data_IF_840491209685
#
_entry.id   IF_840491209685
#
_cell.length_a   1.000
_cell.length_b   1.000
_cell.length_c   1.000
_cell.angle_alpha   90.00
_cell.angle_beta   90.00
_cell.angle_gamma   90.00
#
_symmetry.space_group_name_H-M   'P 1'
#
loop_
_entity.id
_entity.type
_entity.pdbx_description
1 polymer ?
#
# COMPACT_ATOMS: atom_id res chain seq x y z
N UNK A 1 -20.56 -69.97 31.42
CA UNK A 1 -21.04 -69.16 29.96
C UNK A 1 -21.10 -67.69 30.70
N UNK A 2 -20.22 -67.14 30.71
CA UNK A 2 -19.26 -65.40 31.05
C UNK A 2 -18.43 -65.24 30.40
N UNK A 3 -18.61 -64.89 29.23
CA UNK A 3 -17.45 -65.17 28.44
C UNK A 3 -18.03 -63.96 27.07
N UNK A 4 -19.15 -63.93 26.62
CA UNK A 4 -20.08 -62.88 25.48
C UNK A 4 -20.96 -62.07 25.16
N UNK A 5 -20.28 -61.07 26.26
CA UNK A 5 -21.32 -59.77 26.27
C UNK A 5 -20.33 -58.25 26.60
N UNK A 6 -19.11 -58.52 26.40
CA UNK A 6 -18.31 -57.20 26.22
C UNK A 6 -17.61 -57.16 25.34
N UNK A 7 -17.82 -57.33 23.80
CA UNK A 7 -17.51 -56.83 22.68
C UNK A 7 -18.46 -55.95 21.75
N UNK A 8 -19.29 -55.75 22.23
CA UNK A 8 -20.47 -54.45 21.32
C UNK A 8 -20.49 -53.02 22.16
N UNK A 9 -19.28 -52.78 23.13
CA UNK A 9 -19.66 -51.23 23.26
C UNK A 9 -18.08 -50.42 22.88
N UNK A 10 -17.08 -51.43 22.42
CA UNK A 10 -16.14 -50.50 21.90
C UNK A 10 -15.77 -50.27 20.75
N UNK A 11 -16.58 -50.14 19.49
CA UNK A 11 -16.70 -50.25 17.91
C UNK A 11 -17.41 -48.67 17.59
N UNK A 12 -18.33 -48.20 18.47
CA UNK A 12 -18.98 -46.59 18.24
C UNK A 12 -18.04 -45.43 18.54
N UNK A 13 -16.84 -45.47 18.50
CA UNK A 13 -16.73 -43.69 18.94
C UNK A 13 -15.39 -43.46 18.24
N UNK A 14 -15.08 -44.55 16.95
CA UNK A 14 -14.00 -43.79 16.04
C UNK A 14 -14.49 -43.44 14.84
N UNK A 15 -15.49 -42.76 14.72
CA UNK A 15 -16.15 -41.84 13.32
C UNK A 15 -16.81 -40.83 13.44
N UNK A 16 -16.06 -39.89 14.19
CA UNK A 16 -16.43 -38.67 14.19
C UNK A 16 -15.38 -37.85 13.24
N UNK A 17 -15.81 -37.69 11.92
CA UNK A 17 -15.87 -36.75 11.04
C UNK A 17 -14.74 -36.18 11.10
N UNK A 18 -13.73 -36.91 9.91
CA UNK A 18 -12.70 -36.19 9.48
C UNK A 18 -13.45 -35.26 8.32
N UNK A 19 -14.26 -34.07 8.91
CA UNK A 19 -14.57 -33.44 7.54
C UNK A 19 -13.50 -32.86 6.87
N UNK A 20 -13.16 -32.69 5.62
CA UNK A 20 -12.15 -31.52 4.80
C UNK A 20 -13.44 -30.71 5.95
N UNK A 21 -12.08 -30.01 6.70
CA UNK A 21 -11.64 -28.50 6.27
C UNK A 21 -11.65 -27.93 5.44
N UNK A 22 -12.24 -27.71 4.34
CA UNK A 22 -12.14 -27.30 3.02
C UNK A 22 -11.67 -25.55 3.94
N UNK A 23 -10.06 -25.42 3.85
CA UNK A 23 -9.18 -24.47 4.16
C UNK A 23 -9.70 -23.42 3.38
N UNK A 24 -10.74 -22.65 3.69
CA UNK A 24 -11.24 -21.61 2.96
C UNK A 24 -9.58 -20.78 2.82
N UNK A 25 -9.22 -20.64 1.62
CA UNK A 25 -8.22 -19.75 1.62
C UNK A 25 -7.79 -18.83 2.22
N UNK A 26 -7.79 -18.26 3.02
CA UNK A 26 -7.23 -17.06 3.53
C UNK A 26 -7.63 -16.25 2.33
N UNK A 27 -8.51 -15.12 2.25
CA UNK A 27 -8.68 -14.23 1.63
C UNK A 27 -7.53 -13.18 1.72
N UNK A 28 -6.72 -13.22 1.58
CA UNK A 28 -5.60 -11.91 1.78
C UNK A 28 -5.41 -11.23 2.95
N UNK A 29 -5.37 -11.82 3.92
CA UNK A 29 -5.57 -10.91 5.11
C UNK A 29 -4.03 -10.75 6.07
N UNK A 30 -3.76 -10.07 4.93
CA UNK A 30 -2.38 -9.45 5.19
C UNK A 30 -1.15 -9.06 4.09
N UNK A 31 0.02 -8.99 4.37
CA UNK A 31 1.04 -8.31 3.63
C UNK A 31 1.16 -9.38 2.72
N UNK A 32 1.51 -9.19 1.32
CA UNK A 32 2.22 -10.09 0.25
C UNK A 32 3.26 -10.06 -0.14
N UNK A 33 4.28 -10.62 -0.68
CA UNK A 33 5.35 -10.62 -1.18
C UNK A 33 6.28 -9.53 -1.15
N UNK A 34 5.61 -8.44 -1.81
CA UNK A 34 5.87 -7.36 -2.16
C UNK A 34 5.79 -6.43 -1.14
N UNK A 35 4.99 -6.64 -0.17
CA UNK A 35 5.32 -5.99 0.90
C UNK A 35 3.60 -4.90 1.21
N UNK A 36 2.92 -4.55 0.24
CA UNK A 36 1.27 -4.41 0.07
C UNK A 36 0.54 -5.33 0.88
N UNK A 37 -0.48 -4.70 1.63
CA UNK A 37 -1.33 -5.25 2.06
C UNK A 37 -2.90 -4.33 1.67
N UNK A 38 -3.26 -4.67 0.79
CA UNK A 38 -4.66 -3.80 0.37
C UNK A 38 -5.83 -4.08 0.64
N UNK A 39 -6.09 -4.85 1.87
CA UNK A 39 -6.74 -4.61 2.82
C UNK A 39 -7.01 -3.52 3.78
N UNK A 40 -5.57 -3.05 4.19
CA UNK A 40 -5.38 -2.24 4.72
C UNK A 40 -5.12 -0.92 4.32
N UNK A 41 -4.83 -1.27 3.04
CA UNK A 41 -4.13 0.28 2.62
C UNK A 41 -3.34 0.68 2.48
N UNK A 42 -2.39 -0.59 3.11
CA UNK A 42 -0.26 0.01 3.20
C UNK A 42 0.31 -0.60 2.28
N UNK A 43 1.02 -0.16 1.91
CA UNK A 43 2.74 -0.82 1.74
C UNK A 43 4.07 -0.39 2.38
N UNK A 44 5.08 -1.78 2.97
CA UNK A 44 5.73 -1.38 4.07
C UNK A 44 6.92 -2.29 3.50
N UNK A 45 7.54 -1.70 3.08
CA UNK A 45 8.71 -2.95 2.32
C UNK A 45 10.06 -2.18 1.79
N UNK A 46 10.81 -3.21 1.45
CA UNK A 46 11.97 -2.71 0.65
C UNK A 46 11.84 -1.72 -0.58
N UNK A 47 11.66 -0.64 -1.28
CA UNK A 47 11.66 -0.19 -2.44
C UNK A 47 11.52 -0.72 -3.69
N UNK A 48 12.45 -1.99 -4.27
CA UNK A 48 12.35 -3.27 -4.83
C UNK A 48 11.05 -4.02 -5.34
N UNK A 49 10.18 -3.96 -3.87
CA UNK A 49 8.63 -4.46 -4.46
C UNK A 49 7.25 -3.84 -4.78
N UNK A 50 7.96 -2.35 -5.12
CA UNK A 50 6.47 -1.29 -5.16
C UNK A 50 6.11 -1.41 -6.40
N UNK A 51 6.64 -1.84 -8.02
CA UNK A 51 7.04 -2.13 -8.77
C UNK A 51 5.98 -3.51 -9.22
N UNK A 52 5.92 -4.80 -7.95
CA UNK A 52 5.65 -5.82 -7.92
C UNK A 52 6.41 -7.01 -8.31
N UNK A 53 7.59 -6.42 -8.42
CA UNK A 53 9.25 -7.28 -8.57
C UNK A 53 9.88 -7.31 -7.45
N UNK A 54 10.54 -8.36 -7.94
CA UNK A 54 11.67 -8.43 -6.67
C UNK A 54 12.87 -9.02 -7.32
N UNK A 55 13.81 -8.00 -8.05
CA UNK A 55 14.78 -8.05 -9.20
C UNK A 55 15.90 -7.50 -8.47
N UNK A 56 15.58 -6.35 -7.29
CA UNK A 56 16.70 -5.74 -6.98
C UNK A 56 16.90 -4.30 -7.94
N UNK A 57 15.39 -4.03 -8.21
CA UNK A 57 15.60 -2.64 -9.09
C UNK A 57 13.87 -1.88 -8.55
N UNK A 58 13.72 -1.19 -8.47
CA UNK A 58 12.75 0.40 -8.51
C UNK A 58 12.58 0.57 -9.37
N UNK A 59 11.56 0.45 -10.35
CA UNK A 59 11.31 0.69 -11.70
C UNK A 59 12.56 0.63 -13.44
N UNK A 60 13.24 -0.58 -12.85
CA UNK A 60 14.19 -0.56 -13.60
C UNK A 60 15.84 0.15 -13.30
N UNK A 61 15.48 0.42 -11.56
CA UNK A 61 16.92 1.18 -11.57
C UNK A 61 17.09 0.15 -9.72
N UNK A 62 18.53 0.05 -10.03
CA UNK A 62 18.81 -0.60 -8.83
C UNK A 62 19.55 0.82 -7.97
N UNK A 63 19.27 1.80 -7.83
CA UNK A 63 19.84 2.78 -7.02
C UNK A 63 19.15 3.01 -5.87
N UNK A 64 17.68 3.00 -6.18
CA UNK A 64 16.54 2.91 -4.83
C UNK A 64 16.59 1.74 -3.81
N UNK A 65 16.23 0.57 -4.78
CA UNK A 65 15.92 -0.96 -4.68
C UNK A 65 15.94 -1.21 -3.27
N UNK A 66 17.35 -0.83 -2.25
CA UNK A 66 17.24 -1.06 -0.91
C UNK A 66 17.17 0.06 0.12
N UNK A 67 15.87 1.17 -0.70
CA UNK A 67 15.59 2.01 0.17
C UNK A 67 14.27 1.13 0.98
N UNK A 68 13.88 1.83 2.08
CA UNK A 68 12.53 1.08 3.27
C UNK A 68 11.51 2.31 2.57
N UNK A 69 10.39 1.53 1.79
CA UNK A 69 9.16 2.48 1.70
C UNK A 69 7.71 2.27 2.88
N UNK A 70 7.44 3.37 3.02
CA UNK A 70 5.95 2.98 3.71
C UNK A 70 4.71 3.84 3.02
N UNK A 71 3.86 3.31 2.42
CA UNK A 71 2.72 4.00 1.87
C UNK A 71 1.36 3.44 2.27
N UNK A 72 0.76 5.12 2.37
CA UNK A 72 -0.67 4.80 3.07
C UNK A 72 -1.56 5.81 1.96
N UNK A 73 -2.56 5.08 1.59
CA UNK A 73 -3.89 5.50 0.75
C UNK A 73 -5.41 5.06 1.31
N UNK A 74 -5.91 5.98 0.65
CA UNK A 74 -7.72 5.86 1.19
C UNK A 74 -8.40 4.93 0.40
N UNK A 75 -9.59 4.45 0.57
CA UNK A 75 -10.19 3.59 -0.71
C UNK A 75 -10.84 4.31 -2.16
N UNK A 76 -10.73 5.85 -2.08
CA UNK A 76 -10.96 6.39 -3.38
C UNK A 76 -9.60 6.17 -4.25
N UNK A 77 -8.36 6.14 -3.80
CA UNK A 77 -7.65 5.31 -4.57
C UNK A 77 -7.64 4.06 -5.38
N UNK A 78 -7.47 3.18 -4.47
CA UNK A 78 -8.45 1.69 -4.90
C UNK A 78 -9.45 1.61 -6.18
N UNK A 79 -10.75 2.83 -5.71
CA UNK A 79 -11.55 3.07 -6.72
C UNK A 79 -10.88 3.74 -7.97
N UNK A 80 -10.37 4.69 -7.92
CA UNK A 80 -9.55 5.30 -9.06
C UNK A 80 -8.99 4.13 -9.99
N UNK A 81 -8.00 3.78 -9.47
CA UNK A 81 -7.29 2.83 -9.92
C UNK A 81 -8.48 1.66 -10.76
N UNK A 82 -9.12 0.89 -10.27
CA UNK A 82 -10.70 0.36 -10.41
C UNK A 82 -11.37 0.80 -11.93
N UNK A 83 -11.30 1.92 -11.78
CA UNK A 83 -11.72 2.72 -12.86
C UNK A 83 -11.24 3.49 -13.43
N UNK A 84 -9.93 3.61 -13.70
CA UNK A 84 -8.75 4.44 -14.41
C UNK A 84 -8.80 5.69 -14.57
N UNK A 85 -9.76 6.34 -13.24
CA UNK A 85 -9.16 7.85 -13.34
C UNK A 85 -10.78 8.73 -13.82
N UNK A 86 -11.40 7.94 -14.19
CA UNK A 86 -12.27 8.65 -15.70
C UNK A 86 -14.22 9.20 -15.23
N UNK A 87 -13.90 9.07 -13.81
CA UNK A 87 -15.60 9.26 -13.04
C UNK A 87 -15.63 10.58 -13.34
N UNK A 88 -16.60 11.02 -13.74
CA UNK A 88 -17.28 12.60 -14.00
C UNK A 88 -17.15 13.73 -12.61
N UNK A 89 -17.07 12.68 -11.69
CA UNK A 89 -18.15 13.24 -10.30
C UNK A 89 -16.74 13.25 -9.39
N UNK A 90 -15.48 12.80 -9.94
CA UNK A 90 -14.43 13.03 -9.48
C UNK A 90 -13.75 11.86 -8.27
N UNK A 91 -12.65 12.15 -7.64
CA UNK A 91 -12.36 11.26 -6.96
C UNK A 91 -12.02 11.78 -5.24
N UNK A 92 -11.99 11.53 -4.45
CA UNK A 92 -11.17 12.54 -2.66
C UNK A 92 -9.89 11.63 -2.79
N UNK A 93 -9.10 10.97 -3.22
CA UNK A 93 -8.13 9.79 -3.59
C UNK A 93 -6.63 10.41 -3.03
N UNK A 94 -5.95 9.98 -1.96
CA UNK A 94 -5.06 10.60 -1.45
C UNK A 94 -4.28 9.32 -1.44
N UNK A 95 -2.75 9.46 -1.11
CA UNK A 95 -1.93 8.68 -0.58
C UNK A 95 -0.12 9.75 -0.15
N UNK A 96 0.10 9.04 1.31
CA UNK A 96 1.21 9.56 1.82
C UNK A 96 2.81 8.42 1.52
N UNK A 97 3.52 8.77 0.94
CA UNK A 97 4.43 8.15 0.84
C UNK A 97 5.79 8.85 1.65
N UNK A 98 6.66 7.62 2.25
CA UNK A 98 7.39 7.62 3.35
C UNK A 98 8.88 6.85 2.99
N UNK A 99 9.67 7.59 2.16
CA UNK A 99 10.73 7.10 1.69
C UNK A 99 11.85 6.80 2.68
N UNK A 100 12.81 6.07 2.48
CA UNK A 100 13.78 6.03 3.84
C UNK A 100 15.23 5.20 3.00
N UNK A 101 16.05 5.64 2.41
CA UNK A 101 17.12 5.10 2.35
C UNK A 101 18.21 5.47 3.16
N UNK A 102 18.22 6.00 4.26
CA UNK A 102 19.22 6.11 5.56
C UNK A 102 19.17 5.27 6.07
N UNK A 103 19.43 4.00 5.24
CA UNK A 103 19.69 2.73 5.68
C UNK A 103 20.93 1.87 5.07
N UNK A 104 21.36 1.01 5.82
CA UNK A 104 22.55 0.30 5.03
C UNK A 104 22.36 -0.34 4.05
N UNK A 105 23.36 0.23 2.75
CA UNK A 105 23.23 -0.28 1.63
C UNK A 105 21.90 0.56 0.86
N UNK A 106 21.45 1.63 1.91
CA UNK A 106 20.70 2.89 0.77
C UNK A 106 20.50 3.46 0.24
N UNK A 107 20.52 4.36 -0.41
CA UNK A 107 20.87 5.54 -1.27
C UNK A 107 21.19 6.66 -0.39
N UNK A 108 20.61 6.85 0.73
CA UNK A 108 20.97 7.75 1.96
C UNK A 108 19.75 8.96 1.78
N UNK A 109 19.18 9.16 0.88
CA UNK A 109 17.96 9.24 0.73
C UNK A 109 16.94 9.87 1.64
N UNK A 110 15.76 10.39 2.42
CA UNK A 110 14.84 10.36 2.71
C UNK A 110 13.68 11.30 2.32
N UNK A 111 12.68 11.11 1.66
CA UNK A 111 11.47 11.94 1.33
C UNK A 111 10.29 11.43 1.86
N UNK A 112 9.50 12.52 2.14
CA UNK A 112 8.15 12.63 2.46
C UNK A 112 7.24 13.21 1.47
N UNK A 113 6.28 12.53 1.06
CA UNK A 113 5.13 12.99 0.06
C UNK A 113 3.66 12.96 0.59
N UNK A 114 3.37 14.09 0.42
CA UNK A 114 1.52 13.95 0.54
C UNK A 114 0.76 14.00 -0.49
N UNK A 115 0.30 13.22 -1.34
CA UNK A 115 -0.21 13.35 -2.95
C UNK A 115 -1.40 12.97 -2.64
N UNK A 116 -2.22 14.26 -3.55
CA UNK A 116 -3.64 13.73 -3.69
C UNK A 116 -4.40 14.22 -5.33
N UNK A 117 -5.22 13.59 -5.78
CA UNK A 117 -6.58 13.59 -6.58
C UNK A 117 -6.77 14.77 -7.02
N UNK A 118 -6.59 15.24 -8.28
CA UNK A 118 -6.93 17.09 -8.42
C UNK A 118 -7.78 17.15 -9.69
N UNK A 119 -7.81 15.97 -10.55
CA UNK A 119 -8.77 15.92 -12.29
C UNK A 119 -7.83 16.50 -13.40
N UNK A 120 -8.22 16.19 -14.33
CA UNK A 120 -7.01 16.03 -15.44
C UNK A 120 -6.83 17.76 -15.88
N UNK A 121 -7.83 18.78 -15.36
CA UNK A 121 -7.16 20.14 -15.38
C UNK A 121 -6.21 20.77 -14.17
N UNK A 122 -5.99 19.42 -13.37
CA UNK A 122 -4.71 20.23 -12.56
C UNK A 122 -4.76 21.33 -11.69
N UNK A 123 -4.12 22.49 -12.19
CA UNK A 123 -3.77 24.09 -11.34
C UNK A 123 -5.05 24.05 -11.72
N UNK A 124 -6.01 24.16 -12.33
CA UNK A 124 -7.22 24.47 -12.73
C UNK A 124 -8.48 24.54 -11.93
N UNK A 125 -7.89 23.02 -11.57
CA UNK A 125 -8.59 22.25 -10.63
C UNK A 125 -9.48 23.01 -9.43
N UNK A 126 -10.58 23.36 -9.06
CA UNK A 126 -10.96 23.85 -7.76
C UNK A 126 -10.75 23.18 -6.70
N UNK A 127 -9.89 21.91 -6.67
CA UNK A 127 -9.32 21.04 -5.27
C UNK A 127 -8.11 21.23 -5.35
N UNK A 128 -7.36 21.82 -6.55
CA UNK A 128 -6.12 21.71 -6.45
C UNK A 128 -5.19 23.35 -5.26
N UNK A 129 -4.16 23.36 -4.65
CA UNK A 129 -3.53 24.22 -3.50
C UNK A 129 -2.56 24.97 -4.08
N UNK A 130 -2.78 26.19 -3.38
CA UNK A 130 -1.40 26.98 -3.95
C UNK A 130 -0.48 26.76 -3.03
N UNK A 131 0.71 26.46 -4.02
CA UNK A 131 1.75 25.66 -3.69
C UNK A 131 2.29 24.46 -3.63
N UNK A 132 1.41 23.61 -4.57
CA UNK A 132 1.96 22.03 -5.14
C UNK A 132 2.48 22.23 -6.13
N UNK A 133 2.50 21.26 -6.69
CA UNK A 133 3.11 20.99 -8.18
C UNK A 133 2.42 19.71 -8.59
N UNK A 134 1.87 19.54 -10.21
CA UNK A 134 1.36 18.55 -10.63
C UNK A 134 2.41 17.17 -10.82
N UNK A 135 1.43 15.76 -10.70
CA UNK A 135 2.51 15.04 -10.70
C UNK A 135 1.48 13.55 -11.32
N UNK A 136 1.98 12.85 -12.21
CA UNK A 136 1.08 11.29 -12.24
C UNK A 136 -0.10 11.90 -13.37
N UNK A 137 -0.60 12.65 -13.65
CA UNK A 137 -1.15 13.45 -15.15
C UNK A 137 -2.43 13.84 -14.28
N UNK A 138 -3.19 13.52 -13.14
CA UNK A 138 -3.75 13.91 -12.55
C UNK A 138 -4.07 14.00 -10.94
N UNK A 139 -3.07 14.21 -10.50
CA UNK A 139 -2.30 14.41 -8.88
C UNK A 139 -1.36 15.77 -8.73
N UNK A 140 -1.67 16.57 -7.77
CA UNK A 140 -0.75 16.81 -7.01
C UNK A 140 -0.08 16.50 -6.12
N UNK A 141 0.74 16.68 -5.75
CA UNK A 141 1.83 16.85 -4.82
C UNK A 141 1.64 18.41 -3.74
N UNK A 142 1.16 18.11 -2.40
CA UNK A 142 0.61 18.97 -1.77
C UNK A 142 2.19 19.11 -0.52
N UNK A 143 2.85 18.44 -0.19
CA UNK A 143 3.76 18.31 0.76
C UNK A 143 4.94 17.47 -0.15
N UNK A 144 6.19 17.75 -0.29
CA UNK A 144 7.54 17.28 -0.53
C UNK A 144 8.62 17.77 0.04
N UNK A 145 9.35 17.12 1.21
CA UNK A 145 10.21 17.60 1.86
C UNK A 145 11.12 15.97 2.34
N UNK A 146 12.54 16.27 2.04
CA UNK A 146 13.51 15.56 2.70
C UNK A 146 15.01 15.85 2.88
N UNK A 147 15.76 14.84 3.04
CA UNK A 147 17.33 14.72 2.81
C UNK A 147 17.94 14.16 1.68
N UNK A 148 19.03 14.92 1.49
CA UNK A 148 19.69 14.49 0.08
C UNK A 148 20.97 14.92 0.10
N UNK A 149 21.80 13.99 0.25
CA UNK A 149 23.37 14.70 0.64
C UNK A 149 23.49 15.10 2.04
N UNK A 150 23.09 14.56 2.95
CA UNK A 150 22.81 15.61 4.46
C UNK A 150 22.02 16.56 4.43
N UNK A 151 22.00 17.23 3.60
CA UNK A 151 20.38 18.66 3.63
C UNK A 151 19.14 18.27 3.86
N UNK A 152 18.70 19.01 4.20
CA UNK A 152 16.86 18.90 4.46
C UNK A 152 16.87 19.72 3.56
N UNK A 153 15.80 19.72 2.44
CA UNK A 153 15.16 20.61 2.45
C UNK A 153 13.55 20.44 1.69
N UNK A 154 12.31 21.37 1.56
CA UNK A 154 11.71 21.58 1.44
C UNK A 154 11.16 22.08 -0.56
N UNK A 155 10.86 20.49 -1.32
CA UNK A 155 10.13 21.19 -2.38
C UNK A 155 8.75 21.67 -2.34
N UNK A 156 7.82 21.78 -1.55
CA UNK A 156 6.42 21.81 -1.63
C UNK A 156 6.01 22.31 -0.23
N UNK A 157 5.04 22.78 -0.12
CA UNK A 157 4.35 23.27 1.04
C UNK A 157 2.74 23.76 0.20
N UNK A 158 2.02 22.96 0.24
CA UNK A 158 0.43 23.64 0.06
C UNK A 158 -0.01 23.94 0.92
N UNK A 159 -0.97 25.46 0.93
CA UNK A 159 -1.19 25.80 2.18
C UNK A 159 -3.42 25.68 1.80
N UNK A 160 -3.75 24.79 2.72
CA UNK A 160 -3.47 23.54 3.42
C UNK A 160 -2.42 22.87 3.17
N UNK A 161 -1.62 21.93 3.54
CA UNK A 161 -0.87 20.34 3.18
C UNK A 161 -1.50 19.32 3.91
N UNK A 162 -3.12 19.06 4.30
CA UNK A 162 -3.66 18.20 4.43
C UNK A 162 -4.84 18.08 3.50
N UNK A 163 -5.35 16.52 3.35
CA UNK A 163 -6.02 16.17 2.55
C UNK A 163 -7.36 16.72 1.68
N UNK A 164 -8.01 17.58 3.05
CA UNK A 164 -9.39 18.34 2.56
C UNK A 164 -10.53 16.76 2.26
N UNK A 165 -10.30 15.71 2.45
CA UNK A 165 -10.63 14.44 2.75
C UNK A 165 -11.93 13.76 3.49
N UNK A 166 -13.20 14.39 3.23
CA UNK A 166 -14.42 13.77 4.10
C UNK A 166 -15.33 12.69 3.53
#
# INVERSE_FOLDING_TARGET
>A
MKKLLFLISTVFVFGLLVSPVLAVQPTDKGFNDYGYNYSARIFSGLADGVDKKLDGMVWGSPTYANDRLVMKWNAEWDRGNDEGWTDPNGYDAWENNEWNGAVPNGSGEVWHYKIKWVGSTLEESPRWVEGGYPIWGQFEVIMDQGTVGGEHMWLTHGVPSGYNAH
#
